data_IF_234418264744
#
_entry.id   IF_234418264744
#
_cell.length_a   1.000
_cell.length_b   1.000
_cell.length_c   1.000
_cell.angle_alpha   90.00
_cell.angle_beta   90.00
_cell.angle_gamma   90.00
#
_symmetry.space_group_name_H-M   'P 1'
#
loop_
_entity.id
_entity.type
_entity.pdbx_description
1 polymer ?
#
# COMPACT_ATOMS: atom_id res chain seq x y z
N UNK A 1 32.21 41.93 -20.16
CA UNK A 1 33.27 40.67 -19.71
C UNK A 1 33.88 41.23 -18.60
N UNK A 2 33.58 42.24 -18.08
CA UNK A 2 34.01 42.64 -16.78
C UNK A 2 33.54 41.92 -15.24
N UNK A 3 31.81 41.54 -15.38
CA UNK A 3 31.59 41.05 -13.99
C UNK A 3 32.29 39.80 -14.03
N UNK A 4 32.82 38.98 -15.16
CA UNK A 4 32.99 37.38 -14.90
C UNK A 4 34.48 37.39 -14.22
N UNK A 5 35.26 38.49 -14.84
CA UNK A 5 36.65 38.87 -14.56
C UNK A 5 36.45 39.18 -12.62
N UNK A 6 35.51 39.90 -12.48
CA UNK A 6 35.85 40.21 -11.12
C UNK A 6 34.89 39.22 -10.41
N UNK A 7 34.08 38.32 -10.69
CA UNK A 7 33.53 36.87 -10.18
C UNK A 7 35.12 35.95 -9.71
N UNK A 8 36.20 35.88 -11.14
CA UNK A 8 37.67 35.06 -10.86
C UNK A 8 38.12 35.68 -9.62
N UNK A 9 38.09 36.84 -9.87
CA UNK A 9 39.31 37.33 -8.77
C UNK A 9 38.89 37.66 -7.50
N UNK A 10 37.31 37.51 -6.67
CA UNK A 10 36.61 37.44 -5.78
C UNK A 10 36.82 35.69 -5.82
N UNK A 11 36.52 34.81 -6.57
CA UNK A 11 36.55 33.33 -6.20
C UNK A 11 38.53 32.98 -6.11
N UNK A 12 39.06 33.61 -6.58
CA UNK A 12 40.48 33.27 -6.13
C UNK A 12 41.30 34.18 -4.85
N UNK A 13 40.24 35.44 -4.42
CA UNK A 13 40.53 35.39 -3.10
C UNK A 13 39.86 34.88 -1.75
N UNK A 14 38.89 34.19 -2.11
CA UNK A 14 38.28 33.27 -1.13
C UNK A 14 38.44 31.74 -1.83
N UNK A 15 39.62 31.81 -2.40
CA UNK A 15 39.61 30.40 -2.60
C UNK A 15 40.11 28.88 -1.48
N UNK A 16 40.34 29.56 -0.39
CA UNK A 16 40.72 28.53 0.83
C UNK A 16 39.31 28.39 1.39
N UNK A 17 38.36 28.89 1.60
CA UNK A 17 37.31 28.90 1.85
C UNK A 17 36.31 27.86 0.72
N UNK A 18 36.19 27.98 -0.39
CA UNK A 18 35.96 27.51 -1.55
C UNK A 18 36.39 26.09 -1.43
N UNK A 19 37.73 25.67 -1.33
CA UNK A 19 38.27 24.60 -1.27
C UNK A 19 37.52 23.64 -0.11
N UNK A 20 37.53 24.34 0.99
CA UNK A 20 37.39 23.87 2.51
C UNK A 20 35.42 23.21 2.41
N UNK A 21 34.81 24.68 1.81
CA UNK A 21 33.43 24.17 1.08
C UNK A 21 33.33 22.63 0.61
N UNK A 22 34.05 22.65 -0.47
CA UNK A 22 33.90 21.63 -1.31
C UNK A 22 34.32 20.19 -1.18
N UNK A 23 35.51 20.32 -0.25
CA UNK A 23 36.53 19.33 0.61
C UNK A 23 34.82 18.58 1.70
N UNK A 24 34.69 19.90 2.19
CA UNK A 24 33.56 19.12 3.16
C UNK A 24 32.43 18.63 2.86
N UNK A 25 31.78 19.12 1.71
CA UNK A 25 30.47 18.38 0.80
C UNK A 25 31.09 16.95 0.04
N UNK A 26 32.61 16.69 -0.81
CA UNK A 26 32.94 15.74 -0.58
C UNK A 26 32.88 14.69 0.44
N UNK A 27 33.62 15.13 1.37
CA UNK A 27 33.66 14.05 3.08
C UNK A 27 31.96 13.61 3.10
N UNK A 28 30.89 14.59 3.10
CA UNK A 28 29.90 14.86 3.56
C UNK A 28 28.55 13.32 2.59
N UNK A 29 29.22 13.82 1.42
CA UNK A 29 28.54 13.19 0.41
C UNK A 29 29.29 11.81 0.08
N UNK A 30 30.26 11.67 -0.08
CA UNK A 30 31.13 10.26 0.04
C UNK A 30 30.55 9.59 1.03
N UNK A 31 30.25 10.08 2.89
CA UNK A 31 29.68 9.16 3.80
C UNK A 31 28.80 8.54 3.66
N UNK A 32 27.78 9.65 2.83
CA UNK A 32 26.58 9.15 2.20
C UNK A 32 26.30 8.63 1.29
N UNK A 33 27.22 8.77 0.38
CA UNK A 33 27.13 7.91 -0.44
C UNK A 33 27.80 6.10 -0.63
N UNK A 34 28.21 6.25 0.42
CA UNK A 34 28.69 4.56 1.42
C UNK A 34 27.20 3.66 1.57
N UNK A 35 26.73 4.95 2.37
CA UNK A 35 25.60 4.23 2.82
C UNK A 35 24.34 3.78 2.36
N UNK A 36 24.83 4.23 0.84
CA UNK A 36 23.49 3.87 -0.34
C UNK A 36 23.04 2.57 -0.70
N UNK A 37 23.53 1.67 0.11
CA UNK A 37 22.99 0.61 -0.01
C UNK A 37 21.44 0.40 0.92
N UNK A 38 21.01 1.37 1.65
CA UNK A 38 19.89 1.90 2.05
C UNK A 38 19.10 2.65 1.25
N UNK A 39 19.76 2.76 -0.07
CA UNK A 39 18.56 3.79 -1.17
C UNK A 39 18.32 2.99 -2.05
N UNK A 40 18.59 1.81 -2.38
CA UNK A 40 18.57 0.98 -3.61
C UNK A 40 17.52 -0.28 -3.16
N UNK A 41 16.82 -0.13 -1.91
CA UNK A 41 16.38 -1.14 -1.59
C UNK A 41 15.33 -0.05 -0.87
N UNK A 42 14.24 0.53 -1.84
CA UNK A 42 12.83 0.81 -1.04
C UNK A 42 11.94 -0.11 -1.51
N UNK A 43 12.56 -1.42 -1.00
CA UNK A 43 11.30 -2.32 -0.32
C UNK A 43 10.47 -1.39 0.28
N UNK A 44 9.00 -1.17 -0.05
CA UNK A 44 8.12 -0.62 0.76
C UNK A 44 7.75 -1.71 2.09
N UNK A 45 8.30 -1.34 3.10
CA UNK A 45 7.98 -2.34 4.06
C UNK A 45 6.60 -2.56 4.06
N UNK A 46 6.15 -4.24 3.69
CA UNK A 46 4.86 -4.07 3.58
C UNK A 46 3.57 -3.73 4.97
N UNK A 47 3.02 -3.37 4.84
CA UNK A 47 2.27 -3.14 5.91
C UNK A 47 1.54 -4.11 6.80
N UNK A 48 1.81 -4.10 8.33
CA UNK A 48 0.93 -4.70 8.98
C UNK A 48 -0.75 -4.69 9.07
N UNK A 49 -0.89 -5.43 8.55
CA UNK A 49 -2.69 -5.62 8.10
C UNK A 49 -3.11 -6.98 9.26
N UNK A 50 -4.46 -6.97 9.67
CA UNK A 50 -5.01 -7.09 10.48
C UNK A 50 -6.39 -7.99 9.09
N UNK A 51 -6.73 -8.83 9.04
CA UNK A 51 -7.98 -9.23 8.83
C UNK A 51 -9.02 -9.80 9.25
N UNK A 52 -10.29 -9.66 9.92
CA UNK A 52 -10.78 -9.93 10.73
C UNK A 52 -12.56 -10.08 9.71
N UNK A 53 -11.80 -11.68 9.15
CA UNK A 53 -13.28 -12.40 8.17
C UNK A 53 -14.09 -12.94 8.89
N UNK A 54 -15.32 -12.34 8.51
CA UNK A 54 -16.55 -12.99 9.28
C UNK A 54 -17.79 -13.72 8.22
N UNK A 55 -16.61 -14.07 7.05
CA UNK A 55 -17.53 -14.47 5.96
C UNK A 55 -17.12 -15.83 5.47
N UNK A 56 -17.37 -16.81 4.82
CA UNK A 56 -16.75 -18.29 4.41
C UNK A 56 -15.59 -17.51 3.60
N UNK A 57 -14.62 -18.66 4.04
CA UNK A 57 -13.07 -17.87 3.67
C UNK A 57 -12.95 -18.75 2.40
N UNK A 58 -14.27 -18.52 1.06
CA UNK A 58 -13.79 -19.54 -0.12
C UNK A 58 -14.40 -18.60 -1.24
N UNK A 59 -13.69 -18.51 -2.91
CA UNK A 59 -14.03 -17.91 -4.04
C UNK A 59 -13.36 -16.77 -3.75
N UNK A 60 -14.53 -15.38 -3.88
CA UNK A 60 -14.14 -14.64 -4.15
C UNK A 60 -13.12 -13.67 -2.68
N UNK A 61 -14.11 -14.11 -1.68
CA UNK A 61 -13.11 -13.75 -0.07
C UNK A 61 -12.38 -14.48 0.17
N UNK A 62 -12.02 -15.38 -0.36
CA UNK A 62 -10.57 -16.05 -0.40
C UNK A 62 -9.22 -15.26 -1.47
N UNK A 63 -9.40 -14.99 -2.23
CA UNK A 63 -9.01 -14.23 -3.25
C UNK A 63 -8.61 -13.06 -2.95
N UNK A 64 -9.49 -12.36 -2.42
CA UNK A 64 -9.38 -10.98 -1.39
C UNK A 64 -8.63 -10.98 -0.46
N UNK A 65 -8.67 -12.34 0.49
CA UNK A 65 -7.57 -12.12 1.29
C UNK A 65 -6.30 -12.98 1.36
N UNK A 66 -6.23 -13.40 0.36
CA UNK A 66 -4.94 -14.11 -0.64
C UNK A 66 -4.18 -12.59 -0.84
N UNK A 67 -4.98 -12.00 -1.61
CA UNK A 67 -4.29 -10.85 -2.42
C UNK A 67 -3.76 -10.14 -1.38
N UNK A 68 -4.20 -9.50 -0.23
CA UNK A 68 -4.23 -8.91 0.93
C UNK A 68 -2.70 -9.37 1.61
N UNK A 69 -2.89 -10.84 1.52
CA UNK A 69 -1.59 -11.29 2.75
C UNK A 69 -0.34 -11.44 1.56
N UNK A 70 -0.34 -11.60 -0.23
CA UNK A 70 0.50 -11.50 -0.62
C UNK A 70 0.83 -10.23 -0.64
N UNK A 71 0.51 -8.77 -0.21
CA UNK A 71 1.10 -7.55 -0.92
C UNK A 71 1.37 -7.01 0.79
N UNK A 72 0.83 -7.39 2.38
CA UNK A 72 1.36 -7.43 3.38
C UNK A 72 1.81 -8.41 4.25
N UNK A 73 2.13 -7.87 5.38
CA UNK A 73 2.55 -8.69 6.74
C UNK A 73 1.23 -8.87 7.15
N UNK A 74 0.23 -10.06 7.29
CA UNK A 74 -0.42 -10.28 7.89
C UNK A 74 -0.38 -10.45 9.33
N UNK A 75 -1.08 -9.59 10.37
CA UNK A 75 -1.04 -10.60 11.91
C UNK A 75 -2.00 -11.18 12.43
N UNK A 76 -2.20 -12.14 13.15
CA UNK A 76 -3.13 -12.45 13.50
C UNK A 76 -3.52 -12.14 15.26
N UNK A 77 -5.06 -11.52 15.30
CA UNK A 77 -5.46 -11.17 16.12
C UNK A 77 -6.53 -11.40 16.73
N UNK A 78 -7.21 -11.80 17.74
CA UNK A 78 -8.00 -13.16 18.17
C UNK A 78 -9.32 -11.75 18.99
N UNK A 79 -8.96 -10.95 19.43
CA UNK A 79 -9.59 -10.23 20.22
C UNK A 79 -9.91 -8.76 20.05
N UNK A 80 -10.95 -8.06 19.83
CA UNK A 80 -11.30 -6.82 19.72
C UNK A 80 -10.57 -6.08 20.48
N UNK A 81 -9.83 -5.85 21.39
CA UNK A 81 -9.27 -5.13 22.37
C UNK A 81 -7.92 -5.05 22.20
N UNK A 82 -7.23 -6.51 21.80
CA UNK A 82 -6.03 -6.89 20.96
C UNK A 82 -5.71 -5.80 19.80
N UNK A 83 -6.66 -6.05 18.89
CA UNK A 83 -6.81 -5.19 17.67
C UNK A 83 -6.54 -3.29 17.79
N UNK A 84 -7.21 -3.24 19.25
CA UNK A 84 -7.15 -1.68 19.50
C UNK A 84 -6.20 -1.00 19.81
N UNK A 85 -5.67 -2.16 20.93
CA UNK A 85 -3.91 -1.86 21.44
C UNK A 85 -3.05 -1.94 20.47
N UNK A 86 -3.59 -3.00 19.54
CA UNK A 86 -2.14 -2.73 18.53
C UNK A 86 -2.41 -1.99 17.37
N UNK A 87 -3.40 -1.05 16.79
CA UNK A 87 -3.73 0.45 16.58
C UNK A 87 -2.96 1.19 17.03
N UNK A 88 -3.15 1.42 18.26
CA UNK A 88 -3.23 2.33 19.32
C UNK A 88 -1.16 2.40 19.41
N UNK A 89 -0.70 1.29 19.73
CA UNK A 89 0.77 1.37 20.01
C UNK A 89 0.96 1.05 18.15
N UNK A 90 0.55 1.15 17.51
CA UNK A 90 1.07 1.31 15.92
C UNK A 90 1.67 0.28 15.51
N UNK A 91 0.89 -1.26 15.92
CA UNK A 91 1.86 -2.79 15.25
C UNK A 91 1.15 -2.97 14.49
N UNK A 92 -0.24 -2.35 13.86
CA UNK A 92 -0.87 -2.79 13.23
C UNK A 92 -1.08 -1.13 12.45
N UNK A 93 -1.04 -1.47 11.20
CA UNK A 93 -1.18 -0.20 10.19
C UNK A 93 -2.46 -0.29 9.92
N UNK A 94 -3.67 -1.07 8.95
CA UNK A 94 -4.88 -1.28 8.79
C UNK A 94 -5.48 -2.42 9.10
N UNK A 95 -7.02 -2.57 9.92
CA UNK A 95 -7.55 -3.28 9.91
C UNK A 95 -8.73 -3.28 9.29
N UNK A 96 -8.96 -4.71 8.49
CA UNK A 96 -10.41 -4.48 7.69
C UNK A 96 -11.58 -6.08 8.36
N UNK A 97 -12.44 -5.38 7.83
CA UNK A 97 -13.66 -6.25 8.71
C UNK A 97 -14.52 -6.75 7.59
N UNK A 98 -14.50 -7.92 7.47
CA UNK A 98 -15.29 -8.39 6.38
C UNK A 98 -16.32 -9.24 6.88
N UNK A 99 -17.55 -8.80 6.22
CA UNK A 99 -18.59 -9.02 7.18
C UNK A 99 -18.96 -10.02 6.44
N UNK A 100 -20.38 -10.60 7.24
CA UNK A 100 -20.74 -12.33 6.68
C UNK A 100 -21.61 -12.19 5.24
N UNK A 101 -21.87 -12.50 4.32
CA UNK A 101 -22.47 -12.26 3.41
C UNK A 101 -22.03 -11.90 2.25
N UNK A 102 -20.49 -11.33 2.58
CA UNK A 102 -19.67 -10.49 1.10
C UNK A 102 -19.52 -10.95 0.18
N UNK A 103 -19.55 -12.03 0.14
CA UNK A 103 -19.13 -13.49 -1.22
C UNK A 103 -20.23 -13.04 -1.65
N UNK A 104 -21.51 -13.86 -1.61
CA UNK A 104 -23.07 -13.61 -2.12
C UNK A 104 -23.48 -11.84 -2.79
N UNK A 105 -23.43 -10.94 -1.64
CA UNK A 105 -23.23 -9.54 -1.99
C UNK A 105 -22.71 -9.40 -3.51
N UNK A 106 -21.35 -9.67 -3.46
CA UNK A 106 -20.55 -9.71 -4.91
C UNK A 106 -21.15 -10.32 -5.73
N UNK A 107 -21.68 -11.26 -5.57
CA UNK A 107 -22.09 -12.69 -6.87
C UNK A 107 -23.16 -11.64 -7.27
N UNK A 108 -24.00 -10.78 -6.38
CA UNK A 108 -25.23 -10.60 -6.59
C UNK A 108 -25.08 -8.94 -7.41
N UNK A 109 -23.67 -8.35 -7.81
CA UNK A 109 -23.22 -7.45 -8.13
C UNK A 109 -23.49 -6.17 -7.64
N UNK A 110 -24.21 -6.54 -6.00
CA UNK A 110 -24.10 -5.60 -4.80
C UNK A 110 -22.44 -5.08 -4.76
N UNK A 111 -22.29 -4.50 -3.95
CA UNK A 111 -20.40 -3.50 -3.54
C UNK A 111 -20.90 -3.37 -2.02
N UNK A 112 -20.77 -4.22 -1.69
CA UNK A 112 -20.85 -4.42 0.27
C UNK A 112 -19.69 -3.55 0.77
N UNK A 113 -20.21 -2.93 1.81
CA UNK A 113 -19.26 -1.55 2.53
C UNK A 113 -18.38 -2.87 3.64
N UNK A 114 -17.10 -2.36 3.21
CA UNK A 114 -16.01 -3.08 4.22
C UNK A 114 -16.02 -1.67 5.10
N UNK A 115 -15.72 -2.52 6.65
CA UNK A 115 -15.84 -1.41 7.55
C UNK A 115 -13.63 -1.34 7.62
N UNK A 116 -13.12 -0.61 8.26
CA UNK A 116 -11.69 0.14 8.08
C UNK A 116 -11.21 0.46 9.85
N UNK A 117 -10.31 -0.02 10.48
CA UNK A 117 -9.86 0.52 11.28
C UNK A 117 -8.53 0.95 10.75
N UNK A 118 -7.77 2.15 11.38
CA UNK A 118 -6.76 2.71 10.84
C UNK A 118 -5.97 3.19 11.72
N UNK A 119 -4.72 2.80 11.94
CA UNK A 119 -3.68 4.54 12.38
C UNK A 119 -2.95 5.53 11.22
N UNK A 120 -3.32 6.54 11.83
CA UNK A 120 -2.87 7.69 10.81
C UNK A 120 -1.33 7.27 10.40
N UNK A 121 -1.44 6.64 9.45
CA UNK A 121 0.61 6.54 8.97
C UNK A 121 0.43 6.27 7.45
N UNK A 122 1.74 6.41 7.02
CA UNK A 122 1.31 6.42 5.30
C UNK A 122 1.35 4.97 5.51
N UNK A 123 1.79 3.67 5.98
CA UNK A 123 1.17 2.93 5.84
C UNK A 123 0.20 2.49 5.50
N UNK A 124 -0.67 2.80 6.05
CA UNK A 124 -2.16 2.65 6.51
C UNK A 124 -2.78 3.51 5.31
N UNK A 125 -2.45 4.71 4.86
CA UNK A 125 -2.83 5.12 3.70
C UNK A 125 -2.44 4.26 2.53
N UNK A 126 -1.54 3.87 1.92
CA UNK A 126 -0.93 3.09 1.27
C UNK A 126 -1.60 1.05 1.18
N UNK A 127 -1.86 1.13 2.42
CA UNK A 127 -2.73 0.00 2.96
C UNK A 127 -4.42 -0.04 2.47
N UNK A 128 -4.38 1.03 2.82
CA UNK A 128 -5.89 1.72 2.59
C UNK A 128 -6.26 1.62 0.74
N UNK A 129 -5.18 2.26 -0.13
CA UNK A 129 -5.14 2.72 -1.39
C UNK A 129 -5.11 1.07 -1.63
N UNK A 130 -4.56 0.37 -1.71
CA UNK A 130 -4.19 -1.22 -1.83
C UNK A 130 -5.59 -1.69 -2.07
N UNK A 131 -6.07 -1.94 -1.02
CA UNK A 131 -7.60 -2.35 -0.92
C UNK A 131 -8.65 -1.75 -1.55
N UNK A 132 -9.11 -0.19 -1.78
CA UNK A 132 -9.53 0.03 -2.80
C UNK A 132 -9.76 -0.18 -4.04
N UNK A 133 -8.29 -0.27 -4.65
CA UNK A 133 -7.74 -0.74 -5.96
C UNK A 133 -7.72 -2.26 -6.33
N UNK A 134 -8.04 -3.21 -5.40
CA UNK A 134 -8.49 -4.53 -5.50
C UNK A 134 -9.97 -4.14 -5.38
N UNK A 135 -11.19 -3.85 -4.81
CA UNK A 135 -12.13 -3.61 -4.95
C UNK A 135 -12.73 -3.13 -6.06
N UNK A 136 -11.95 -1.79 -6.50
CA UNK A 136 -12.64 -1.24 -7.52
C UNK A 136 -12.45 -1.92 -8.82
N UNK A 137 -11.36 -3.08 -9.12
CA UNK A 137 -10.67 -4.27 -9.86
C UNK A 137 -11.98 -4.94 -9.65
N UNK A 138 -12.27 -5.96 -8.55
CA UNK A 138 -13.35 -7.00 -8.77
C UNK A 138 -14.63 -6.57 -9.20
N UNK A 139 -15.22 -5.07 -8.59
CA UNK A 139 -16.50 -4.24 -9.22
C UNK A 139 -16.11 -4.46 -10.81
N UNK A 140 -15.47 -4.11 -11.10
CA UNK A 140 -15.10 -3.90 -12.77
C UNK A 140 -15.66 -5.23 -13.25
N UNK A 141 -14.99 -6.55 -13.11
CA UNK A 141 -15.21 -7.86 -13.55
C UNK A 141 -16.54 -8.35 -13.15
N UNK A 142 -16.94 -7.74 -12.10
CA UNK A 142 -18.83 -8.68 -12.13
C UNK A 142 -19.52 -7.07 -12.50
N UNK A 143 -19.11 -6.23 -12.67
CA UNK A 143 -19.98 -6.01 -13.89
C UNK A 143 -19.86 -5.92 -15.31
N UNK A 144 -18.72 -6.62 -15.99
CA UNK A 144 -18.80 -6.81 -16.87
C UNK A 144 -19.29 -8.16 -17.50
N UNK A 145 -19.26 -9.49 -16.18
CA UNK A 145 -20.14 -10.60 -16.22
C UNK A 145 -21.60 -10.29 -16.49
N UNK A 146 -21.68 -9.69 -15.05
CA UNK A 146 -23.64 -9.27 -15.52
C UNK A 146 -23.82 -8.78 -17.05
N UNK A 147 -23.19 -7.96 -17.43
CA UNK A 147 -23.56 -7.46 -18.59
C UNK A 147 -23.23 -7.98 -20.37
N UNK A 148 -22.22 -9.41 -19.78
CA UNK A 148 -22.35 -10.32 -20.87
C UNK A 148 -23.24 -11.46 -20.80
N UNK A 149 -23.83 -11.57 -19.62
CA UNK A 149 -24.82 -12.08 -19.41
C UNK A 149 -26.57 -11.46 -18.73
N UNK A 150 -27.12 -10.66 -19.88
CA UNK A 150 -27.76 -10.24 -18.74
C UNK A 150 -29.27 -11.07 -18.53
N UNK A 151 -29.73 -11.96 -18.75
CA UNK A 151 -30.93 -13.75 -19.17
C UNK A 151 -30.78 -14.08 -17.73
N UNK A 152 -29.40 -14.21 -17.05
CA UNK A 152 -29.66 -15.20 -16.11
C UNK A 152 -29.13 -14.11 -14.93
N UNK A 153 -30.23 -13.66 -14.06
CA UNK A 153 -30.38 -13.30 -12.87
C UNK A 153 -29.98 -14.14 -11.52
N UNK A 154 -29.65 -15.51 -11.92
CA UNK A 154 -29.09 -16.92 -10.56
C UNK A 154 -27.86 -17.06 -11.71
N UNK A 155 -27.17 -15.64 -12.41
CA UNK A 155 -25.85 -16.30 -12.18
C UNK A 155 -24.64 -16.33 -11.05
N UNK A 156 -24.52 -17.88 -10.64
CA UNK A 156 -23.40 -18.24 -10.37
C UNK A 156 -22.61 -17.84 -10.90
N UNK A 157 -21.82 -16.45 -11.00
CA UNK A 157 -21.17 -16.12 -11.46
C UNK A 157 -19.66 -17.27 -11.30
N UNK A 158 -19.25 -17.64 -12.63
CA UNK A 158 -18.11 -19.17 -12.32
C UNK A 158 -17.16 -18.00 -11.26
N UNK A 159 -16.85 -18.87 -10.30
CA UNK A 159 -15.68 -18.30 -9.49
C UNK A 159 -14.31 -18.49 -10.23
N UNK A 160 -14.55 -19.00 -11.28
CA UNK A 160 -13.21 -19.78 -11.59
C UNK A 160 -13.04 -18.76 -12.84
N UNK A 161 -13.95 -17.70 -13.15
CA UNK A 161 -13.48 -16.68 -14.03
C UNK A 161 -13.02 -15.70 -13.33
N UNK A 162 -13.70 -15.31 -12.31
CA UNK A 162 -13.36 -13.91 -11.38
C UNK A 162 -11.88 -13.88 -10.80
N UNK A 163 -11.25 -15.15 -10.58
CA UNK A 163 -10.38 -15.95 -9.86
C UNK A 163 -8.66 -15.88 -10.96
N UNK A 164 -9.11 -15.75 -12.10
CA UNK A 164 -7.91 -16.14 -13.04
C UNK A 164 -7.91 -14.63 -13.02
N UNK A 165 -6.56 -14.64 -12.15
CA UNK A 165 -4.93 -13.72 -12.44
C UNK A 165 -4.69 -13.17 -11.36
#
# INVERSE_FOLDING_TARGET
>A
MTVFKAFLHVLNKCKGMVILYTALLLLFGGINSKSGDTASQFTADKPEIVIVNQDENVGITKNFTDYIAAHSKRKELKSEEDIDDAIFYRQVAFVIYIPQGYRQAVLNGENPELRYKSCQSADASFAQMMVESYLAIQQNYVDAALQANPDEKNISLNEEEVCKD
#
